data_IF_721976562328
#
_entry.id   IF_721976562328
#
_cell.length_a   1.000
_cell.length_b   1.000
_cell.length_c   1.000
_cell.angle_alpha   90.00
_cell.angle_beta   90.00
_cell.angle_gamma   90.00
#
_symmetry.space_group_name_H-M   'P 1'
#
loop_
_entity.id
_entity.type
_entity.pdbx_description
1 polymer ?
#
# COMPACT_ATOMS: atom_id res chain seq x y z
N UNK A 1 -20.78 9.11 14.07
CA UNK A 1 -20.81 7.58 13.01
C UNK A 1 -21.25 8.04 12.07
N UNK A 2 -20.83 7.41 10.72
CA UNK A 2 -21.00 7.29 9.54
C UNK A 2 -22.94 7.21 8.93
N UNK A 3 -23.48 7.34 10.15
CA UNK A 3 -24.89 7.24 10.28
C UNK A 3 -25.84 8.69 10.58
N UNK A 4 -24.64 9.41 11.10
CA UNK A 4 -25.00 10.56 11.45
C UNK A 4 -25.02 11.99 10.81
N UNK A 5 -26.12 12.13 10.77
CA UNK A 5 -26.43 13.42 9.78
C UNK A 5 -24.89 14.66 9.54
N UNK A 6 -24.93 14.99 8.64
CA UNK A 6 -23.96 16.39 8.78
C UNK A 6 -24.76 17.18 9.32
N UNK A 7 -23.60 18.10 10.13
CA UNK A 7 -24.55 19.59 10.52
C UNK A 7 -24.95 20.83 9.73
N UNK A 8 -24.83 20.54 8.27
CA UNK A 8 -25.54 21.03 7.01
C UNK A 8 -26.06 20.53 6.83
N UNK A 9 -27.11 19.54 6.86
CA UNK A 9 -27.84 18.71 6.30
C UNK A 9 -29.05 18.97 5.74
N UNK A 10 -29.79 19.88 6.47
CA UNK A 10 -31.06 21.13 6.25
C UNK A 10 -30.78 21.72 5.29
N UNK A 11 -29.60 21.99 5.00
CA UNK A 11 -29.48 23.11 3.76
C UNK A 11 -28.78 22.55 2.32
N UNK A 12 -28.78 20.95 2.39
CA UNK A 12 -27.59 20.66 1.65
C UNK A 12 -28.84 20.76 -0.15
N UNK A 13 -30.09 20.73 0.02
CA UNK A 13 -30.86 21.07 -0.98
C UNK A 13 -31.08 22.13 -1.72
N UNK A 14 -31.03 23.58 -0.62
CA UNK A 14 -30.94 24.15 -0.95
C UNK A 14 -29.52 25.15 -1.65
N UNK A 15 -28.55 24.20 -1.73
CA UNK A 15 -27.06 24.58 -2.33
C UNK A 15 -26.81 24.53 -3.81
N UNK A 16 -26.19 25.71 -4.37
CA UNK A 16 -25.87 25.69 -5.90
C UNK A 16 -25.00 24.77 -5.75
N UNK A 17 -24.43 23.94 -7.30
CA UNK A 17 -23.49 23.12 -7.44
C UNK A 17 -22.15 23.50 -7.01
N UNK A 18 -21.62 24.74 -6.95
CA UNK A 18 -20.75 25.34 -7.13
C UNK A 18 -20.47 25.48 -5.12
N UNK A 19 -21.89 25.73 -4.39
CA UNK A 19 -21.37 26.16 -2.96
C UNK A 19 -21.50 24.32 -2.61
N UNK A 20 -22.42 23.46 -3.04
CA UNK A 20 -22.11 22.09 -2.75
C UNK A 20 -20.79 21.16 -2.89
N UNK A 21 -20.00 21.33 -3.71
CA UNK A 21 -19.06 21.13 -4.10
C UNK A 21 -17.88 21.65 -3.64
N UNK A 22 -17.58 22.90 -3.20
CA UNK A 22 -17.06 23.82 -1.93
C UNK A 22 -17.33 23.14 -0.85
N UNK A 23 -18.17 22.66 -0.55
CA UNK A 23 -18.54 21.95 0.66
C UNK A 23 -17.81 20.42 0.89
N UNK A 24 -18.24 20.10 -0.02
CA UNK A 24 -17.09 18.85 -0.18
C UNK A 24 -16.10 18.65 -0.20
N UNK A 25 -15.28 19.80 -1.09
CA UNK A 25 -13.58 19.83 -1.26
C UNK A 25 -13.47 20.09 0.44
N UNK A 26 -14.34 20.61 1.19
CA UNK A 26 -13.71 21.71 2.47
C UNK A 26 -13.50 20.27 3.95
N UNK A 27 -14.86 19.91 3.21
CA UNK A 27 -14.56 18.11 4.37
C UNK A 27 -13.59 17.49 4.12
N UNK A 28 -13.57 16.70 2.86
CA UNK A 28 -12.86 15.90 2.83
C UNK A 28 -11.03 16.60 2.58
N UNK A 29 -10.78 17.76 2.77
CA UNK A 29 -9.88 18.55 3.13
C UNK A 29 -9.37 17.87 5.05
N UNK A 30 -11.02 18.41 5.78
CA UNK A 30 -11.38 17.70 7.15
C UNK A 30 -10.36 16.13 7.26
N UNK A 31 -11.03 15.48 6.30
CA UNK A 31 -10.67 14.18 6.51
C UNK A 31 -9.58 14.06 6.46
N UNK A 32 -8.35 14.26 5.35
CA UNK A 32 -7.12 14.05 5.25
C UNK A 32 -5.96 14.96 6.78
N UNK A 33 -6.58 15.93 7.01
CA UNK A 33 -5.71 16.30 8.04
C UNK A 33 -5.95 15.73 9.33
N UNK A 34 -7.41 14.61 9.23
CA UNK A 34 -7.74 13.85 10.52
C UNK A 34 -6.49 12.78 10.77
N UNK A 35 -6.06 12.65 9.66
CA UNK A 35 -4.72 11.41 9.75
C UNK A 35 -3.43 11.51 10.52
N UNK A 36 -3.19 12.85 10.20
CA UNK A 36 -2.10 13.30 11.18
C UNK A 36 -1.71 13.10 12.31
N UNK A 37 -2.73 12.52 13.62
CA UNK A 37 -2.48 12.65 14.78
C UNK A 37 -2.30 10.80 14.90
N UNK A 38 -2.47 10.22 14.05
CA UNK A 38 -2.16 8.58 13.84
C UNK A 38 -0.41 8.33 13.01
N UNK A 39 -0.22 9.33 12.53
CA UNK A 39 1.20 9.05 11.30
C UNK A 39 1.97 8.48 12.59
N UNK A 40 2.30 8.21 13.81
CA UNK A 40 3.22 7.04 14.30
C UNK A 40 2.55 5.82 14.80
N UNK A 41 1.62 5.47 14.56
CA UNK A 41 0.54 4.48 14.33
C UNK A 41 0.83 3.94 12.68
N UNK A 42 0.73 4.46 11.71
CA UNK A 42 0.94 4.29 10.30
C UNK A 42 2.82 4.01 10.14
N UNK A 43 3.64 4.65 10.86
CA UNK A 43 4.69 4.19 10.81
C UNK A 43 5.04 3.41 11.49
N UNK A 44 4.72 2.78 12.69
CA UNK A 44 4.62 1.17 13.75
C UNK A 44 3.73 0.42 12.48
N UNK A 45 2.91 0.54 11.76
CA UNK A 45 2.39 -0.90 10.67
C UNK A 45 3.31 -0.71 10.05
N UNK A 46 4.07 0.14 9.24
CA UNK A 46 5.13 0.08 8.10
C UNK A 46 6.11 -0.74 8.53
N UNK A 47 6.93 -0.48 9.59
CA UNK A 47 8.19 -1.16 10.09
C UNK A 47 7.60 -2.30 10.57
N UNK A 48 6.76 -2.79 10.98
CA UNK A 48 6.11 -4.08 11.13
C UNK A 48 5.34 -5.57 10.00
N UNK A 49 5.35 -4.19 9.11
CA UNK A 49 5.01 -5.10 8.07
C UNK A 49 6.37 -4.83 6.95
N UNK A 50 7.26 -4.40 6.96
CA UNK A 50 8.07 -4.52 5.87
C UNK A 50 8.96 -5.46 6.98
N UNK A 51 9.01 -5.97 8.39
CA UNK A 51 9.93 -6.44 8.93
C UNK A 51 9.41 -8.41 8.07
N UNK A 52 8.79 -8.85 8.56
CA UNK A 52 7.27 -9.85 7.77
C UNK A 52 7.72 -9.90 6.50
N UNK A 53 7.04 -8.97 5.64
CA UNK A 53 7.48 -8.47 4.09
C UNK A 53 9.14 -9.40 3.78
N UNK A 54 10.39 -8.97 4.84
CA UNK A 54 11.59 -8.73 4.43
C UNK A 54 12.02 -10.65 4.62
N UNK A 55 11.05 -11.48 5.77
CA UNK A 55 11.00 -12.56 6.15
C UNK A 55 10.02 -13.79 5.49
N UNK A 56 9.68 -13.03 4.16
CA UNK A 56 9.00 -14.00 3.49
C UNK A 56 7.98 -13.64 3.58
N UNK A 57 6.69 -13.22 4.25
CA UNK A 57 5.73 -13.16 4.20
C UNK A 57 5.07 -12.16 3.25
N UNK A 58 3.38 -12.71 3.47
CA UNK A 58 2.32 -11.80 2.31
C UNK A 58 2.10 -10.70 3.12
N UNK A 59 1.02 -9.96 2.38
CA UNK A 59 0.36 -8.59 2.92
C UNK A 59 -1.13 -8.92 2.33
N UNK A 60 -1.72 -9.21 3.37
CA UNK A 60 -3.57 -9.54 2.63
C UNK A 60 -4.59 -8.28 3.15
N UNK A 61 -5.08 -7.80 2.78
CA UNK A 61 -6.61 -6.66 2.53
C UNK A 61 -7.49 -7.55 2.42
N UNK A 62 -8.22 -7.42 3.60
CA UNK A 62 -9.76 -7.62 3.96
C UNK A 62 -10.55 -6.45 3.98
N UNK A 63 -11.73 -6.24 3.20
CA UNK A 63 -12.62 -5.49 2.99
C UNK A 63 -14.27 -5.99 2.35
N UNK A 64 -15.01 -5.32 2.50
CA UNK A 64 -15.98 -4.95 2.05
C UNK A 64 -16.96 -3.76 0.93
N UNK A 65 -17.42 -4.08 0.09
CA UNK A 65 -18.02 -2.88 -0.53
C UNK A 65 -16.50 -1.30 -1.20
N UNK A 66 -16.72 -0.31 -0.97
CA UNK A 66 -15.58 0.30 -0.71
C UNK A 66 -14.08 0.52 -0.38
N UNK A 67 -14.51 -0.38 0.70
CA UNK A 67 -12.83 -0.13 1.68
C UNK A 67 -12.47 -1.67 0.61
N UNK A 68 -13.14 -2.92 0.24
CA UNK A 68 -12.69 -3.75 -0.55
C UNK A 68 -11.88 -3.44 -2.03
N UNK A 69 -12.77 -2.63 -2.87
CA UNK A 69 -12.57 -1.55 -3.61
C UNK A 69 -11.45 -1.27 -4.05
N UNK A 70 -11.19 -0.44 -2.49
CA UNK A 70 -9.62 0.14 -2.77
C UNK A 70 -8.77 -0.16 -2.46
N UNK A 71 -8.73 -1.50 -1.56
CA UNK A 71 -7.86 -2.67 -1.14
C UNK A 71 -7.44 -3.61 -2.30
N UNK A 72 -8.46 -3.74 -3.25
CA UNK A 72 -7.61 -4.05 -4.47
C UNK A 72 -7.21 -3.15 -5.33
N UNK A 73 -7.17 -2.21 -5.48
CA UNK A 73 -6.80 -0.90 -6.20
C UNK A 73 -5.14 -0.78 -6.14
N UNK A 74 -5.06 -0.50 -4.83
CA UNK A 74 -3.46 -0.66 -4.17
C UNK A 74 -2.74 -1.87 -4.34
N UNK A 75 -3.70 -3.09 -3.82
CA UNK A 75 -2.49 -4.40 -4.48
C UNK A 75 -2.56 -4.57 -6.02
N UNK A 76 -3.72 -4.35 -6.41
CA UNK A 76 -3.38 -4.40 -7.94
C UNK A 76 -2.59 -3.59 -8.61
N UNK A 77 -1.79 -2.13 -8.06
CA UNK A 77 -0.92 -1.27 -8.25
C UNK A 77 0.45 -1.51 -7.93
N UNK A 78 0.87 -2.75 -6.42
CA UNK A 78 2.05 -2.73 -6.23
C UNK A 78 2.97 -3.53 -7.42
N UNK A 79 2.55 -4.64 -7.83
CA UNK A 79 3.25 -5.28 -9.19
C UNK A 79 3.81 -4.38 -10.07
N UNK A 80 3.37 -3.36 -10.54
CA UNK A 80 3.81 -2.66 -11.69
C UNK A 80 4.42 -1.11 -10.94
N UNK A 81 4.52 -1.02 -9.93
CA UNK A 81 5.13 0.12 -9.35
C UNK A 81 6.57 -0.59 -8.56
N UNK A 82 6.73 -1.31 -8.36
CA UNK A 82 7.46 -1.69 -7.24
C UNK A 82 8.29 -3.03 -7.40
N UNK A 83 7.50 -4.13 -8.61
CA UNK A 83 8.04 -5.04 -9.19
C UNK A 83 8.22 -5.64 -8.42
N UNK A 84 7.28 -6.56 -7.68
CA UNK A 84 7.21 -7.41 -6.68
C UNK A 84 6.16 -8.34 -7.63
N UNK A 85 5.99 -9.43 -6.96
CA UNK A 85 5.28 -10.55 -7.25
C UNK A 85 3.85 -10.68 -7.11
N UNK A 86 2.49 -10.10 -7.69
CA UNK A 86 1.08 -10.14 -7.15
C UNK A 86 0.65 -11.13 -6.18
N UNK A 87 1.41 -11.99 -5.81
CA UNK A 87 0.82 -12.92 -4.50
C UNK A 87 1.74 -12.13 -2.88
N UNK A 88 2.38 -11.10 -3.31
CA UNK A 88 2.76 -9.99 -2.29
C UNK A 88 1.95 -9.26 -1.35
N UNK A 89 1.46 -8.78 -2.36
CA UNK A 89 -0.11 -7.88 -2.02
C UNK A 89 -1.44 -8.68 -2.52
N UNK A 90 -2.30 -9.00 -1.57
CA UNK A 90 -3.37 -9.55 -2.40
C UNK A 90 -4.65 -8.90 -1.36
N UNK A 91 -5.96 -9.07 -2.29
CA UNK A 91 -6.83 -8.30 -1.86
C UNK A 91 -8.00 -9.09 -1.77
N UNK A 92 -8.59 -9.36 -0.73
CA UNK A 92 -9.92 -10.31 -0.40
C UNK A 92 -11.21 -9.32 -0.14
N UNK A 93 -12.00 -8.88 -0.95
CA UNK A 93 -12.77 -8.41 -0.90
C UNK A 93 -14.52 -8.66 -1.26
N UNK A 94 -15.06 -8.20 -0.83
CA UNK A 94 -17.03 -9.15 -1.18
C UNK A 94 -17.72 -7.58 -1.84
N UNK A 95 -18.24 -7.56 -2.43
CA UNK A 95 -19.17 -6.61 -3.44
C UNK A 95 -20.38 -6.68 -3.16
N UNK A 96 -21.62 -7.95 -2.30
CA UNK A 96 -22.49 -8.06 -2.33
C UNK A 96 -23.08 -7.39 -1.34
N UNK A 97 -24.10 -7.03 -0.58
CA UNK A 97 -23.74 -6.40 0.68
C UNK A 97 -24.53 -7.49 1.37
N UNK A 98 -24.93 -8.31 1.43
CA UNK A 98 -25.13 -9.79 2.25
C UNK A 98 -23.95 -10.46 2.37
N UNK A 99 -22.80 -10.45 1.77
CA UNK A 99 -22.26 -10.57 2.20
C UNK A 99 -20.91 -10.04 3.22
N UNK A 100 -21.18 -8.59 3.50
CA UNK A 100 -20.58 -7.69 4.55
C UNK A 100 -20.97 -8.48 5.84
N UNK A 101 -21.75 -9.31 5.69
CA UNK A 101 -22.96 -9.08 7.32
C UNK A 101 -22.55 -10.66 7.31
N UNK A 102 -21.96 -11.36 6.46
CA UNK A 102 -21.54 -12.58 6.79
C UNK A 102 -19.81 -13.09 7.27
N UNK A 103 -19.50 -13.15 8.57
CA UNK A 103 -18.89 -13.04 9.49
C UNK A 103 -18.09 -14.93 8.89
N UNK A 104 -18.91 -15.70 8.75
CA UNK A 104 -18.09 -17.48 8.14
C UNK A 104 -17.40 -17.17 6.91
N UNK A 105 -18.26 -16.57 5.92
CA UNK A 105 -17.52 -16.11 4.49
C UNK A 105 -16.46 -15.10 4.94
N UNK A 106 -15.90 -14.77 5.66
CA UNK A 106 -14.83 -13.82 6.24
C UNK A 106 -13.57 -15.18 6.96
N UNK A 107 -13.76 -15.38 8.12
CA UNK A 107 -13.11 -16.54 8.48
C UNK A 107 -12.67 -17.50 6.93
N UNK A 108 -13.64 -17.50 6.02
CA UNK A 108 -13.27 -18.60 4.97
C UNK A 108 -12.42 -18.31 4.08
N UNK A 109 -12.71 -16.91 4.07
CA UNK A 109 -11.14 -16.34 3.08
C UNK A 109 -10.10 -16.05 3.58
N UNK A 110 -10.17 -16.23 5.05
CA UNK A 110 -8.80 -16.23 5.64
C UNK A 110 -8.05 -17.40 5.82
N UNK A 111 -9.19 -18.43 5.83
CA UNK A 111 -8.20 -19.87 5.76
C UNK A 111 -8.33 -19.81 4.43
N UNK A 112 -8.62 -19.88 3.20
CA UNK A 112 -8.03 -19.71 1.81
C UNK A 112 -7.02 -18.97 1.70
N UNK A 113 -6.38 -18.04 1.89
CA UNK A 113 -5.91 -17.21 2.00
C UNK A 113 -4.08 -17.81 2.51
N UNK A 114 -4.27 -18.59 3.56
CA UNK A 114 -3.42 -20.09 4.12
C UNK A 114 -2.39 -18.74 4.91
N UNK A 115 -2.76 -18.11 5.71
CA UNK A 115 -1.98 -17.22 6.51
C UNK A 115 -1.31 -17.65 7.45
N UNK A 116 0.15 -17.60 7.54
CA UNK A 116 1.27 -17.74 8.20
C UNK A 116 1.83 -16.92 8.82
N UNK A 117 2.54 -17.19 10.24
CA UNK A 117 3.37 -16.49 11.23
C UNK A 117 4.33 -15.00 10.52
N UNK A 118 4.06 -15.01 9.14
CA UNK A 118 5.02 -13.94 8.65
C UNK A 118 4.16 -13.35 7.63
N UNK A 119 2.99 -12.95 7.62
CA UNK A 119 1.83 -12.55 7.16
C UNK A 119 1.47 -11.53 8.21
N UNK A 120 0.84 -10.74 7.00
CA UNK A 120 0.10 -9.18 7.71
C UNK A 120 -1.43 -9.56 6.91
N UNK A 121 -2.51 -9.60 7.95
CA UNK A 121 -4.02 -9.50 7.53
C UNK A 121 -4.18 -8.09 7.85
N UNK A 122 -4.85 -6.78 6.72
CA UNK A 122 -4.91 -5.52 7.15
C UNK A 122 -6.46 -5.68 6.71
N UNK A 123 -7.33 -5.38 7.94
CA UNK A 123 -8.96 -5.30 8.18
C UNK A 123 -9.27 -4.04 7.87
N UNK A 124 -9.98 -3.81 6.61
CA UNK A 124 -10.35 -2.17 6.14
C UNK A 124 -11.85 -2.50 6.43
N UNK A 125 -12.36 -1.45 7.27
CA UNK A 125 -14.02 -1.23 6.92
C UNK A 125 -14.20 0.68 8.20
N UNK A 126 -14.99 1.38 7.09
CA UNK A 126 -15.39 2.41 7.16
C UNK A 126 -15.96 2.75 9.01
N UNK A 127 -16.78 1.91 9.07
CA UNK A 127 -17.58 1.47 10.43
C UNK A 127 -16.73 0.90 11.96
N UNK A 128 -15.71 -0.38 11.21
CA UNK A 128 -15.03 -1.51 11.79
C UNK A 128 -15.81 -2.24 12.72
N UNK A 129 -17.20 -2.57 11.89
CA UNK A 129 -18.16 -3.43 12.58
C UNK A 129 -18.42 -4.91 11.12
N UNK A 130 -18.22 -4.20 10.46
CA UNK A 130 -17.92 -5.12 9.31
C UNK A 130 -17.80 -6.70 9.46
N UNK A 131 -18.71 -7.61 9.89
CA UNK A 131 -18.84 -8.67 10.26
C UNK A 131 -17.84 -9.76 9.07
N UNK A 132 -17.97 -9.56 7.60
CA UNK A 132 -16.74 -10.30 7.22
C UNK A 132 -15.51 -9.92 7.51
N UNK A 133 -15.50 -8.82 7.97
CA UNK A 133 -13.72 -8.29 8.35
C UNK A 133 -13.21 -8.70 9.52
N UNK A 134 -14.47 -8.55 10.45
CA UNK A 134 -14.32 -9.39 11.36
C UNK A 134 -13.81 -10.56 11.86
N UNK A 135 -14.65 -11.22 10.83
CA UNK A 135 -13.91 -12.62 11.04
C UNK A 135 -13.00 -12.92 10.01
N UNK A 136 -12.56 -12.45 9.23
CA UNK A 136 -11.29 -12.43 8.68
C UNK A 136 -9.81 -12.23 9.82
N UNK A 137 -10.11 -10.96 10.22
CA UNK A 137 -9.14 -10.62 11.13
C UNK A 137 -9.14 -11.61 12.49
N UNK A 138 -9.76 -12.31 12.68
CA UNK A 138 -10.26 -13.06 14.12
C UNK A 138 -9.96 -14.88 13.80
N UNK A 139 -10.07 -14.97 12.50
CA UNK A 139 -8.97 -16.33 11.81
C UNK A 139 -7.08 -15.90 12.09
N UNK A 140 -7.25 -15.27 11.43
CA UNK A 140 -5.53 -14.38 11.11
C UNK A 140 -4.75 -14.69 12.45
N UNK A 141 -5.44 -14.74 13.81
CA UNK A 141 -5.39 -14.58 15.72
C UNK A 141 -4.70 -16.31 14.92
N UNK A 142 -5.33 -16.91 14.71
CA UNK A 142 -4.78 -18.51 14.93
C UNK A 142 -3.66 -18.71 13.82
N UNK A 143 -3.31 -17.79 13.15
CA UNK A 143 -1.88 -18.21 12.09
C UNK A 143 -0.37 -17.27 12.76
N UNK A 144 -1.26 -16.40 13.71
CA UNK A 144 0.35 -15.44 14.06
C UNK A 144 0.70 -14.93 13.21
N UNK A 145 -0.60 -14.12 12.27
CA UNK A 145 -0.27 -13.58 11.56
C UNK A 145 -0.48 -11.97 12.18
N UNK A 146 0.30 -10.54 11.81
CA UNK A 146 -0.01 -9.35 12.04
C UNK A 146 -1.14 -9.06 11.88
N UNK A 147 -2.06 -8.28 12.84
CA UNK A 147 -3.32 -7.56 12.15
C UNK A 147 -3.12 -6.41 12.02
N UNK A 148 -3.86 -5.72 11.56
CA UNK A 148 -3.43 -4.08 11.07
C UNK A 148 -4.97 -3.69 11.53
N UNK A 149 -6.02 -3.22 11.51
CA UNK A 149 -7.26 -2.25 11.12
C UNK A 149 -6.83 -0.84 10.64
N UNK A 150 -7.94 -0.23 9.55
CA UNK A 150 -8.10 0.88 9.62
C UNK A 150 -9.35 0.89 8.98
N UNK A 151 -9.84 1.74 10.31
CA UNK A 151 -11.38 2.32 10.15
C UNK A 151 -11.46 3.86 10.24
N UNK A 152 -12.52 4.23 10.11
CA UNK A 152 -12.68 5.70 10.29
C UNK A 152 -13.82 5.99 11.30
N UNK A 153 -13.41 4.93 12.55
CA UNK A 153 -14.55 5.21 13.90
C UNK A 153 -13.75 4.91 14.99
N UNK A 154 -13.23 5.69 15.69
CA UNK A 154 -12.54 5.83 17.22
C UNK A 154 -12.98 4.92 18.15
N UNK A 155 -12.00 3.88 18.81
CA UNK A 155 -12.58 2.41 19.75
C UNK A 155 -13.76 1.48 18.86
N UNK A 156 -13.43 1.68 18.06
CA UNK A 156 -14.00 0.18 16.43
C UNK A 156 -14.11 -1.36 17.25
N UNK A 157 -15.10 -2.08 16.73
CA UNK A 157 -14.80 -3.77 17.47
C UNK A 157 -13.45 -3.96 16.24
N UNK A 158 -13.04 -3.40 14.95
CA UNK A 158 -12.08 -4.14 14.68
C UNK A 158 -10.94 -3.38 14.99
N UNK A 159 -10.65 -2.59 15.55
CA UNK A 159 -9.33 -1.47 16.24
C UNK A 159 -9.49 -2.25 17.16
N UNK A 160 -10.39 -2.75 17.92
CA UNK A 160 -9.92 -3.69 19.05
C UNK A 160 -9.28 -5.24 19.03
N UNK A 161 -9.82 -5.53 17.79
CA UNK A 161 -9.22 -7.11 17.15
C UNK A 161 -7.76 -7.12 16.27
N UNK A 162 -7.42 -5.96 16.35
CA UNK A 162 -5.72 -5.71 15.55
C UNK A 162 -4.61 -5.49 16.81
N UNK A 163 -3.79 -6.13 16.25
CA UNK A 163 -2.32 -5.38 17.03
C UNK A 163 -1.84 -4.09 17.06
N UNK A 164 -2.35 -3.53 15.59
CA UNK A 164 -2.17 -1.99 15.38
C UNK A 164 -3.23 -1.61 14.53
N UNK A 165 -4.16 -0.36 15.34
CA UNK A 165 -5.41 0.27 15.20
C UNK A 165 -5.07 1.48 14.18
N UNK A 166 -5.29 1.70 13.23
CA UNK A 166 -5.40 3.30 12.57
C UNK A 166 -6.79 3.79 12.37
N UNK A 167 -7.08 4.19 13.53
CA UNK A 167 -9.21 4.49 13.16
C UNK A 167 -8.91 6.17 13.22
N UNK A 168 -9.14 6.64 11.95
CA UNK A 168 -9.26 7.86 11.25
C UNK A 168 -10.31 8.42 11.83
N UNK A 169 -10.70 9.96 12.73
CA UNK A 169 -12.09 10.07 12.74
C UNK A 169 -11.86 10.93 11.82
N UNK A 170 -13.09 10.57 10.71
CA UNK A 170 -13.75 11.47 9.33
C UNK A 170 -14.93 12.56 10.06
N UNK A 171 -15.32 11.88 11.01
CA UNK A 171 -16.87 12.53 11.07
C UNK A 171 -17.92 12.04 9.99
N UNK A 172 -19.42 12.47 10.46
CA UNK A 172 -20.15 12.77 9.25
C UNK A 172 -20.08 12.90 7.68
N UNK A 173 -20.64 11.68 7.36
CA UNK A 173 -20.46 12.01 5.45
C UNK A 173 -21.25 13.43 5.22
N UNK A 174 -21.16 13.84 4.08
CA UNK A 174 -22.24 15.12 3.40
C UNK A 174 -23.05 14.45 3.42
N UNK A 175 -23.25 13.84 2.81
CA UNK A 175 -24.35 12.32 2.25
C UNK A 175 -24.44 11.01 3.60
N UNK A 176 -25.36 11.14 4.61
CA UNK A 176 -25.17 10.42 6.08
C UNK A 176 -25.17 9.04 5.40
N UNK A 177 -24.15 7.80 5.73
CA UNK A 177 -24.03 6.40 5.56
C UNK A 177 -23.09 6.65 4.23
N UNK A 178 -22.65 7.35 3.01
CA UNK A 178 -22.01 7.29 2.08
C UNK A 178 -20.93 6.85 2.19
N UNK A 179 -19.83 6.32 2.58
CA UNK A 179 -18.59 5.84 3.57
C UNK A 179 -17.89 5.70 2.33
N UNK A 180 -18.11 5.81 0.77
CA UNK A 180 -17.26 5.79 -0.71
C UNK A 180 -16.35 7.15 -0.35
N UNK A 181 -17.19 8.35 0.47
CA UNK A 181 -16.78 9.49 0.34
C UNK A 181 -15.63 9.94 1.08
N UNK A 182 -15.97 10.55 2.07
CA UNK A 182 -14.46 10.82 2.94
C UNK A 182 -13.89 9.36 4.03
N UNK A 183 -14.62 8.95 4.36
CA UNK A 183 -13.95 7.23 4.46
C UNK A 183 -12.97 6.71 3.56
N UNK A 184 -13.88 6.31 1.91
CA UNK A 184 -12.81 5.84 1.08
C UNK A 184 -11.81 6.61 0.78
N UNK A 185 -11.60 7.85 0.85
CA UNK A 185 -10.34 8.20 0.57
C UNK A 185 -9.38 8.68 1.14
N UNK A 186 -10.02 8.56 2.90
CA UNK A 186 -8.82 8.63 4.16
C UNK A 186 -8.16 6.89 3.87
N UNK A 187 -8.90 5.81 3.95
CA UNK A 187 -8.44 4.52 3.33
C UNK A 187 -7.68 4.39 2.46
N UNK A 188 -7.98 4.64 1.47
CA UNK A 188 -6.75 4.94 0.03
C UNK A 188 -5.71 5.40 0.72
N UNK A 189 -5.87 7.07 0.86
CA UNK A 189 -4.83 7.40 1.75
C UNK A 189 -3.83 6.25 2.81
N UNK A 190 -4.24 6.05 3.30
CA UNK A 190 -3.74 5.26 4.28
C UNK A 190 -2.34 3.82 3.65
N UNK A 191 -3.85 3.58 2.84
CA UNK A 191 -3.10 2.42 2.09
C UNK A 191 -2.05 2.74 1.38
N UNK A 192 -2.05 3.63 0.63
CA UNK A 192 -1.01 4.09 0.03
C UNK A 192 0.90 4.46 1.01
N UNK A 193 -0.13 5.09 1.78
CA UNK A 193 1.35 5.66 2.97
C UNK A 193 2.06 3.95 3.22
N UNK A 194 0.92 2.66 3.96
CA UNK A 194 1.06 1.78 3.84
C UNK A 194 2.61 1.05 2.83
N UNK A 195 1.54 0.66 1.77
CA UNK A 195 2.49 0.27 0.52
C UNK A 195 3.39 1.01 0.14
N UNK A 196 3.57 2.36 -0.18
CA UNK A 196 4.80 3.02 -0.75
C UNK A 196 5.69 2.67 0.58
N UNK A 197 5.52 3.03 1.58
CA UNK A 197 6.78 3.31 3.10
C UNK A 197 7.15 1.95 2.87
N UNK A 198 6.14 0.90 2.87
CA UNK A 198 6.72 -0.59 3.22
C UNK A 198 7.47 -1.45 1.86
N UNK A 199 7.20 -0.64 0.54
CA UNK A 199 8.38 -0.89 -0.46
C UNK A 199 9.42 -0.06 -0.40
N UNK A 200 9.02 1.01 0.14
CA UNK A 200 10.76 1.99 0.36
C UNK A 200 11.54 1.39 1.29
N UNK A 201 11.00 0.69 2.12
CA UNK A 201 11.96 0.14 3.00
C UNK A 201 12.38 -0.97 2.68
N UNK A 202 11.31 -2.00 1.69
CA UNK A 202 12.19 -3.22 1.01
C UNK A 202 13.28 -2.70 -0.31
N UNK A 203 13.59 -1.78 -0.41
CA UNK A 203 14.65 -0.92 -1.25
C UNK A 203 13.92 -1.09 -2.83
N UNK A 204 12.87 -1.12 -2.87
CA UNK A 204 11.84 -1.05 -4.20
C UNK A 204 11.81 0.19 -4.90
N UNK A 205 12.43 0.90 -3.70
CA UNK A 205 12.59 2.75 -4.57
C UNK A 205 14.24 2.96 -4.07
N UNK A 206 14.43 4.08 -4.88
CA UNK A 206 15.86 4.43 -4.48
C UNK A 206 15.96 6.17 -5.16
N UNK A 207 16.08 7.00 -4.37
CA UNK A 207 15.70 8.64 -4.77
C UNK A 207 14.83 9.09 -5.55
N UNK A 208 13.07 8.24 -4.85
CA UNK A 208 11.98 8.76 -5.04
C UNK A 208 11.80 8.21 -6.59
N UNK A 209 12.57 7.64 -6.79
CA UNK A 209 12.21 6.55 -8.40
C UNK A 209 11.87 4.79 -8.23
N UNK A 210 11.13 4.64 -8.61
CA UNK A 210 10.94 3.11 -8.51
C UNK A 210 12.03 2.19 -9.25
N UNK A 211 12.63 1.59 -8.79
CA UNK A 211 14.25 0.68 -9.43
C UNK A 211 13.59 -0.46 -9.28
N UNK A 212 12.38 -1.49 -8.82
CA UNK A 212 12.25 -2.20 -9.05
C UNK A 212 11.01 -2.94 -10.28
N UNK A 213 11.10 -1.38 -10.85
CA UNK A 213 9.99 -1.71 -12.07
C UNK A 213 10.63 -3.13 -13.32
N UNK A 214 9.15 -3.76 -13.23
CA UNK A 214 9.56 -4.53 -14.82
C UNK A 214 9.43 -3.91 -16.07
N UNK A 215 9.88 -4.32 -16.82
CA UNK A 215 9.85 -3.52 -17.96
C UNK A 215 8.87 -4.56 -18.87
N UNK A 216 7.54 -4.25 -18.71
CA UNK A 216 6.74 -5.44 -19.69
C UNK A 216 6.08 -4.93 -20.63
N UNK A 217 6.36 -3.22 -20.58
CA UNK A 217 5.44 -2.50 -22.18
C UNK A 217 6.48 -1.31 -22.63
N UNK A 218 6.16 -0.94 -23.74
CA UNK A 218 7.21 0.31 -24.16
C UNK A 218 6.95 1.09 -22.81
N UNK A 219 5.79 1.68 -22.27
CA UNK A 219 5.75 2.87 -21.62
C UNK A 219 6.62 2.27 -19.73
N UNK A 220 6.57 1.33 -19.79
CA UNK A 220 7.73 0.96 -18.52
C UNK A 220 8.61 0.47 -18.90
N UNK A 221 8.91 0.24 -20.13
CA UNK A 221 10.50 -0.04 -20.31
C UNK A 221 10.96 1.81 -20.86
N UNK A 222 10.37 2.55 -21.03
CA UNK A 222 10.91 4.10 -21.49
C UNK A 222 11.11 4.41 -19.88
N UNK A 223 9.82 4.41 -19.29
CA UNK A 223 10.12 4.86 -17.63
C UNK A 223 11.74 4.11 -17.25
N UNK A 224 12.15 2.91 -17.49
CA UNK A 224 13.09 2.18 -16.65
C UNK A 224 14.35 3.21 -17.19
N UNK A 225 14.62 2.79 -18.61
CA UNK A 225 15.44 3.94 -19.21
C UNK A 225 15.54 5.46 -18.47
N UNK A 226 14.43 5.93 -18.06
CA UNK A 226 14.69 7.45 -17.78
C UNK A 226 15.28 7.17 -16.34
N UNK A 227 15.24 5.93 -15.28
CA UNK A 227 14.88 5.91 -13.72
C UNK A 227 16.84 5.73 -14.15
N UNK A 228 16.43 4.69 -14.87
CA UNK A 228 18.45 4.21 -14.92
C UNK A 228 19.69 5.92 -15.75
N UNK A 229 18.90 6.35 -16.37
CA UNK A 229 19.98 7.44 -16.87
C UNK A 229 19.76 8.58 -15.53
N UNK A 230 18.50 8.75 -14.87
CA UNK A 230 18.88 9.85 -13.94
C UNK A 230 19.34 9.31 -12.84
N UNK A 231 19.47 8.15 -12.73
CA UNK A 231 20.66 7.68 -11.24
C UNK A 231 21.82 7.44 -11.31
N UNK A 232 21.68 6.97 -12.64
CA UNK A 232 23.25 6.42 -12.95
C UNK A 232 24.01 7.68 -13.72
N UNK A 233 23.64 9.03 -14.55
CA UNK A 233 23.97 9.80 -15.01
C UNK A 233 24.95 9.41 -16.40
N UNK A 234 24.45 8.82 -16.81
CA UNK A 234 24.67 8.34 -18.29
C UNK A 234 23.41 8.57 -19.13
N UNK A 235 23.70 8.72 -21.00
CA UNK A 235 22.99 8.91 -21.95
C UNK A 235 22.03 8.04 -22.07
N UNK A 236 20.74 8.24 -22.70
CA UNK A 236 20.14 7.44 -22.81
C UNK A 236 20.25 6.13 -23.68
N UNK A 237 21.24 6.08 -24.58
CA UNK A 237 21.78 5.17 -25.25
C UNK A 237 22.30 4.33 -24.29
N UNK A 238 23.27 4.76 -23.53
CA UNK A 238 24.23 3.57 -22.43
C UNK A 238 23.37 3.19 -21.51
N UNK A 239 22.13 3.86 -20.88
CA UNK A 239 21.19 3.86 -20.15
C UNK A 239 20.46 2.28 -20.72
N UNK A 240 20.22 2.50 -21.76
CA UNK A 240 19.53 1.72 -22.88
C UNK A 240 19.85 -0.20 -22.88
N UNK A 241 21.49 0.05 -23.21
CA UNK A 241 22.39 -0.84 -23.66
C UNK A 241 22.47 -1.87 -22.10
N UNK A 242 22.75 -0.93 -20.99
CA UNK A 242 23.20 -1.51 -19.83
C UNK A 242 21.60 -2.32 -19.27
N UNK A 243 20.51 -1.68 -19.56
CA UNK A 243 19.09 -2.31 -19.27
C UNK A 243 19.11 -3.26 -20.24
N UNK A 244 18.99 -3.45 -21.50
CA UNK A 244 18.98 -5.14 -21.85
C UNK A 244 20.46 -6.03 -21.71
N UNK A 245 21.72 -5.17 -21.18
CA UNK A 245 22.57 -6.55 -20.98
C UNK A 245 22.01 -7.09 -19.06
N UNK A 246 21.27 -5.83 -18.70
CA UNK A 246 20.56 -6.41 -17.41
C UNK A 246 19.21 -7.01 -17.23
N UNK A 247 18.96 -7.81 -18.63
CA UNK A 247 17.65 -8.30 -18.54
C UNK A 247 16.39 -7.31 -18.32
N UNK A 248 16.36 -6.49 -18.05
CA UNK A 248 15.34 -5.78 -18.03
C UNK A 248 15.38 -4.81 -16.64
N UNK A 249 16.64 -5.08 -15.51
CA UNK A 249 16.46 -4.84 -14.22
C UNK A 249 17.13 -3.26 -14.21
N UNK A 250 16.05 -2.57 -13.58
CA UNK A 250 17.02 -1.14 -13.35
C UNK A 250 18.13 -1.19 -12.00
N UNK A 251 17.59 -1.90 -11.02
CA UNK A 251 18.40 -1.80 -10.58
C UNK A 251 20.40 -2.54 -11.10
N UNK A 252 20.12 -3.41 -11.84
CA UNK A 252 21.36 -4.27 -12.39
C UNK A 252 22.07 -3.10 -13.01
N UNK A 253 21.16 -3.01 -13.85
CA UNK A 253 21.82 -1.68 -14.90
C UNK A 253 22.25 -0.52 -14.31
N UNK A 254 21.41 0.42 -13.27
CA UNK A 254 22.50 1.32 -12.56
C UNK A 254 23.60 0.65 -11.92
N UNK A 255 23.94 -0.57 -11.41
CA UNK A 255 24.86 -0.85 -10.56
C UNK A 255 25.95 -1.09 -11.61
N UNK A 256 26.24 -1.41 -13.20
CA UNK A 256 26.80 -1.85 -14.41
C UNK A 256 27.39 -0.15 -14.94
N UNK A 257 26.53 0.58 -14.85
CA UNK A 257 27.00 1.97 -14.89
C UNK A 257 27.80 2.79 -13.95
N UNK A 258 27.33 2.36 -12.94
CA UNK A 258 27.67 3.21 -11.50
C UNK A 258 29.53 2.81 -11.48
N UNK A 259 29.37 1.38 -11.52
CA UNK A 259 30.36 0.75 -10.63
C UNK A 259 31.47 -0.24 -12.06
N UNK A 260 30.94 0.13 -12.86
CA UNK A 260 31.86 -0.63 -14.26
C UNK A 260 31.72 -2.16 -14.17
N UNK A 261 31.09 -2.89 -13.82
CA UNK A 261 31.03 -3.89 -13.47
C UNK A 261 30.29 -4.64 -14.69
N UNK A 262 30.51 -6.15 -14.93
CA UNK A 262 29.65 -7.10 -15.60
C UNK A 262 28.02 -7.14 -14.66
N UNK A 263 26.83 -7.68 -15.63
CA UNK A 263 25.53 -7.94 -15.14
C UNK A 263 25.54 -9.06 -13.84
N UNK A 264 26.27 -9.78 -14.36
CA UNK A 264 26.50 -11.06 -13.20
C UNK A 264 27.17 -10.85 -11.84
N UNK A 265 28.11 -10.01 -11.92
CA UNK A 265 29.06 -9.48 -10.81
C UNK A 265 27.83 -7.97 -9.77
N UNK A 266 27.26 -7.63 -10.92
CA UNK A 266 26.08 -6.76 -10.69
C UNK A 266 24.77 -7.33 -9.60
N UNK A 267 24.34 -8.07 -10.32
CA UNK A 267 23.08 -9.12 -9.86
C UNK A 267 24.23 -9.94 -8.21
N UNK A 268 25.18 -9.89 -8.29
CA UNK A 268 25.65 -10.49 -7.24
C UNK A 268 26.06 -9.61 -6.16
N UNK A 269 26.26 -8.83 -6.23
CA UNK A 269 26.18 -7.52 -5.35
C UNK A 269 25.34 -6.75 -4.90
N UNK A 270 24.12 -7.60 -5.43
CA UNK A 270 22.25 -6.53 -4.94
C UNK A 270 22.07 -8.05 -4.40
N UNK A 271 21.66 -9.31 -4.27
CA UNK A 271 21.93 -9.70 -4.01
C UNK A 271 22.19 -9.89 -2.36
N UNK A 272 23.74 -10.09 -2.36
CA UNK A 272 24.31 -10.31 -1.04
C UNK A 272 23.66 -8.86 -0.11
N UNK A 273 22.99 -7.71 -0.76
CA UNK A 273 22.49 -6.80 0.18
C UNK A 273 21.23 -6.57 0.00
N UNK A 274 20.49 -8.13 0.12
CA UNK A 274 18.83 -8.34 -0.03
C UNK A 274 18.17 -7.10 -1.12
N UNK A 275 19.00 -6.53 -2.26
CA UNK A 275 18.57 -5.92 -3.36
C UNK A 275 18.81 -4.11 -2.60
N UNK A 276 19.65 -3.93 -2.24
CA UNK A 276 19.93 -2.57 -1.59
C UNK A 276 20.29 -2.06 -2.71
N UNK A 277 20.21 -1.42 -3.69
CA UNK A 277 20.74 -0.28 -4.44
C UNK A 277 21.97 0.50 -3.94
N UNK A 278 20.80 1.26 -2.12
CA UNK A 278 22.04 2.20 -1.70
C UNK A 278 23.29 1.81 -1.24
N UNK A 279 23.16 0.59 -0.29
CA UNK A 279 23.95 -0.44 0.09
C UNK A 279 25.16 -0.31 -0.82
N UNK A 280 24.75 -1.49 -2.27
CA UNK A 280 25.56 -1.38 -3.11
C UNK A 280 26.77 -0.73 -3.91
N UNK A 281 26.30 0.82 -4.05
CA UNK A 281 26.14 2.15 -4.27
C UNK A 281 27.59 3.07 -3.53
N UNK A 282 27.06 2.09 -1.93
CA UNK A 282 27.97 2.90 -1.19
C UNK A 282 29.11 2.58 -0.66
N UNK A 283 29.22 1.07 -0.76
CA UNK A 283 30.13 0.17 -0.61
C UNK A 283 31.13 0.33 -2.12
N UNK A 284 30.70 0.32 -3.35
CA UNK A 284 31.43 0.74 -4.21
C UNK A 284 32.18 1.91 -4.08
N UNK A 285 31.89 3.33 -3.62
CA UNK A 285 32.39 4.55 -4.06
C UNK A 285 33.85 4.25 -2.51
N UNK A 286 33.25 3.23 -1.47
CA UNK A 286 34.60 3.31 -0.82
C UNK A 286 35.72 2.21 -1.25
N UNK A 287 35.98 1.53 -2.18
CA UNK A 287 37.14 0.79 -3.39
C UNK A 287 36.74 1.74 -5.01
N UNK A 288 37.68 2.82 -5.51
CA UNK A 288 37.82 3.15 -6.44
C UNK A 288 38.85 1.91 -6.96
N UNK A 289 38.60 1.43 -7.89
CA UNK A 289 39.97 0.31 -8.85
C UNK A 289 40.79 1.12 -9.41
#
# INVERSE_FOLDING_TARGET
MSENLHPRADELDDLTAREFVGLMHAEDGAAVRAIAPLLDDVARAVEEIAERLRAGGQLHYFGAGTSGLVARLDAAECPATFGVDPEVVQAHAVEEPAQEDDRELGVEFARRAQLAQHDVAVGISASGRTAFVLGALAEATSSRALRVAITCHPGSALGRAADIAIEVETGPEVIAGSTRLKAGTVQKLVLNMLSTAVFTRLAHTHRGRMVGVVAGNDKLRARAILVVAGLSGSSREESMRALEAAGGNPKIAIVILRLGVVAEEAGGLLERSGGDLKAVLAAGRAHPA
#
